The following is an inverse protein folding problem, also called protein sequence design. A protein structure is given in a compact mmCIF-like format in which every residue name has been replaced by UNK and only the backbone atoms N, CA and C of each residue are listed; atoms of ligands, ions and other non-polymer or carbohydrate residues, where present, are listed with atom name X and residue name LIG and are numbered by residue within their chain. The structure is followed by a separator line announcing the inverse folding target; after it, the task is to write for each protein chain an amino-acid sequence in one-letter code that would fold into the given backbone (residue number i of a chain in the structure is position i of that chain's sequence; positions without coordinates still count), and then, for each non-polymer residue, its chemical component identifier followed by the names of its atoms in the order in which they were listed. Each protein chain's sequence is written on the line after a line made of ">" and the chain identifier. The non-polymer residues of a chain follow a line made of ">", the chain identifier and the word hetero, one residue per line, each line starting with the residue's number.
data_IF_061844326174
#
_entry.id   IF_061844326174
#
_cell.length_a   1.000
_cell.length_b   1.000
_cell.length_c   1.000
_cell.angle_alpha   90.00
_cell.angle_beta   90.00
_cell.angle_gamma   90.00
#
_symmetry.space_group_name_H-M   'P 1'
#
loop_
_entity.id
_entity.type
_entity.pdbx_description
1 polymer ?
#
# COMPACT_ATOMS: atom_id res chain seq x y z
N UNK A 1 -13.32 -9.12 24.43
CA UNK A 1 -13.29 -7.97 24.45
C UNK A 1 -12.09 -7.78 24.70
N UNK A 2 -11.08 -6.93 23.44
CA UNK A 2 -9.89 -6.44 23.60
C UNK A 2 -9.88 -4.74 23.83
N UNK A 3 -9.70 -4.61 25.30
CA UNK A 3 -9.11 -3.33 25.79
C UNK A 3 -8.38 -2.66 24.96
N UNK A 4 -7.64 -1.16 25.02
CA UNK A 4 -7.41 -0.47 24.09
C UNK A 4 -5.72 -0.47 24.21
N UNK A 5 -5.77 -1.17 25.42
CA UNK A 5 -4.51 -1.11 26.33
C UNK A 5 -3.99 -2.49 25.75
N UNK A 6 -4.26 -3.75 25.02
CA UNK A 6 -3.89 -4.27 24.43
C UNK A 6 -3.11 -4.36 23.04
N UNK A 7 -3.63 -3.59 22.63
CA UNK A 7 -2.73 -3.03 21.30
C UNK A 7 -1.11 -2.87 21.06
N UNK A 8 -0.93 -1.94 21.93
CA UNK A 8 0.48 -1.94 22.32
C UNK A 8 1.53 -2.93 22.74
N UNK A 9 1.11 -3.97 21.61
CA UNK A 9 2.06 -5.45 22.04
C UNK A 9 3.66 -4.91 21.85
N UNK A 10 4.28 -5.75 22.52
CA UNK A 10 5.81 -5.51 22.71
C UNK A 10 6.66 -5.83 21.60
N UNK A 11 5.65 -6.58 20.28
CA UNK A 11 6.15 -6.64 19.12
C UNK A 11 6.22 -5.47 18.19
N UNK A 12 4.94 -4.78 18.48
CA UNK A 12 4.88 -3.51 17.63
C UNK A 12 5.88 -2.42 18.30
N UNK A 13 6.27 -2.57 19.52
CA UNK A 13 6.91 -1.32 19.96
C UNK A 13 8.83 -1.95 19.73
N UNK A 14 8.73 -3.31 19.65
CA UNK A 14 10.12 -3.99 18.58
C UNK A 14 9.90 -3.55 17.53
N UNK A 15 8.97 -3.78 16.71
CA UNK A 15 9.28 -3.06 14.91
C UNK A 15 9.58 -1.81 14.62
N UNK A 16 8.73 -1.00 15.73
CA UNK A 16 8.81 0.13 15.33
C UNK A 16 10.39 0.96 15.47
N UNK A 17 11.33 0.33 16.74
CA UNK A 17 12.10 0.41 17.25
C UNK A 17 13.36 0.29 15.86
N UNK A 18 13.47 -1.23 15.85
CA UNK A 18 14.10 -2.00 14.35
C UNK A 18 13.90 -0.74 13.18
N UNK A 19 12.64 -0.54 12.41
CA UNK A 19 12.79 0.08 11.39
C UNK A 19 13.16 1.32 11.66
N UNK A 20 13.19 2.38 13.15
CA UNK A 20 13.62 3.84 13.37
C UNK A 20 15.40 3.55 13.10
N UNK A 21 16.11 1.92 13.93
CA UNK A 21 17.16 1.74 13.76
C UNK A 21 17.73 1.78 12.43
N UNK A 22 16.71 0.81 11.59
CA UNK A 22 17.35 0.96 10.13
C UNK A 22 17.28 1.95 9.28
N UNK A 23 16.72 3.19 9.48
CA UNK A 23 16.51 4.28 9.04
C UNK A 23 17.67 5.46 9.25
N UNK A 24 18.01 5.14 10.89
CA UNK A 24 19.20 5.63 11.15
C UNK A 24 20.21 5.55 10.74
N UNK A 25 20.58 4.16 10.23
CA UNK A 25 21.85 3.21 9.77
C UNK A 25 22.13 3.89 8.72
N UNK A 26 20.79 4.46 7.71
CA UNK A 26 21.23 4.77 6.51
C UNK A 26 21.24 5.77 5.53
N UNK A 27 20.18 6.71 6.79
CA UNK A 27 20.09 8.61 6.35
C UNK A 27 21.22 9.03 5.94
N UNK A 28 22.37 8.57 6.18
CA UNK A 28 23.66 9.33 6.10
C UNK A 28 23.54 8.98 4.56
N UNK A 29 23.41 8.35 3.75
CA UNK A 29 23.78 7.98 2.47
C UNK A 29 22.31 8.06 1.61
N UNK A 30 21.19 8.23 1.96
CA UNK A 30 20.40 7.82 1.38
C UNK A 30 19.00 8.30 1.59
N UNK A 31 18.35 9.24 0.86
CA UNK A 31 16.83 9.67 0.89
C UNK A 31 15.89 8.57 1.45
N UNK A 32 15.66 8.77 2.66
CA UNK A 32 14.46 7.82 3.31
C UNK A 32 13.34 7.85 3.06
N UNK A 33 12.26 7.14 2.95
CA UNK A 33 11.06 7.32 3.20
C UNK A 33 10.09 6.35 3.59
N UNK A 34 9.43 6.61 4.81
CA UNK A 34 8.49 5.63 5.37
C UNK A 34 7.41 6.12 5.01
N UNK A 35 6.52 4.73 4.54
CA UNK A 35 5.16 4.72 4.50
C UNK A 35 4.52 3.47 5.20
N UNK A 36 3.88 3.92 6.22
CA UNK A 36 2.83 2.86 6.34
C UNK A 36 1.38 3.43 5.98
N UNK A 37 1.26 2.35 5.41
CA UNK A 37 -0.40 2.09 4.70
C UNK A 37 -1.70 2.03 6.15
N UNK A 38 -2.53 2.72 6.45
CA UNK A 38 -3.00 2.53 7.48
C UNK A 38 -4.13 1.33 6.87
N UNK A 39 -4.51 0.73 8.19
CA UNK A 39 -5.34 -0.50 7.81
C UNK A 39 -6.89 0.52 7.48
N UNK A 40 -7.55 -1.06 6.86
CA UNK A 40 -9.14 -0.57 6.55
C UNK A 40 -10.16 -0.22 7.32
N UNK A 41 -9.82 -1.13 8.67
CA UNK A 41 -10.71 -0.64 9.95
C UNK A 41 -10.55 0.84 10.52
N UNK A 42 -9.31 1.36 10.46
CA UNK A 42 -9.15 2.22 10.92
C UNK A 42 -9.60 3.72 10.22
N UNK A 43 -9.08 3.73 8.61
CA UNK A 43 -9.28 5.11 7.61
C UNK A 43 -10.98 4.72 7.73
N UNK A 44 -11.64 3.68 7.66
CA UNK A 44 -13.05 3.97 7.59
C UNK A 44 -13.97 3.54 9.08
N UNK A 45 -13.36 3.93 10.01
CA UNK A 45 -13.87 3.56 11.09
C UNK A 45 -14.98 3.92 11.27
N UNK A 46 -16.06 5.52 10.71
CA UNK A 46 -16.89 5.69 10.95
C UNK A 46 -18.06 4.59 10.35
N UNK A 47 -17.73 3.57 9.40
CA UNK A 47 -18.50 2.99 8.36
C UNK A 47 -17.97 1.86 9.44
N UNK A 48 -17.79 1.32 10.77
CA UNK A 48 -18.14 0.42 11.48
C UNK A 48 -19.29 0.25 12.33
N UNK A 49 -19.52 -0.71 12.92
CA UNK A 49 -20.62 -0.81 13.42
C UNK A 49 -20.47 -0.27 14.89
N UNK A 50 -21.47 0.23 15.91
CA UNK A 50 -21.58 1.00 17.34
C UNK A 50 -20.97 -0.06 18.19
N UNK A 51 -19.92 0.35 18.74
CA UNK A 51 -18.98 -0.78 19.69
C UNK A 51 -17.94 -1.34 19.06
N UNK A 52 -18.11 -1.50 17.27
CA UNK A 52 -16.74 -1.68 17.07
C UNK A 52 -15.47 -1.25 17.72
N UNK A 53 -14.28 -1.95 18.45
CA UNK A 53 -13.41 -1.39 18.60
C UNK A 53 -12.20 -1.60 17.69
N UNK A 54 -11.89 -0.66 17.32
CA UNK A 54 -10.42 -0.50 16.36
C UNK A 54 -9.15 -0.19 17.22
N UNK A 55 -8.26 -0.49 16.38
CA UNK A 55 -6.26 0.11 16.76
C UNK A 55 -6.51 1.22 16.57
N UNK A 56 -6.04 2.29 17.78
CA UNK A 56 -6.00 3.64 17.36
C UNK A 56 -4.48 3.39 16.61
N UNK A 57 -4.45 3.36 15.50
CA UNK A 57 -3.04 3.89 14.60
C UNK A 57 -2.58 5.01 14.68
N UNK A 58 -3.11 6.26 14.92
CA UNK A 58 -2.52 7.54 15.29
C UNK A 58 -1.49 7.70 16.43
N UNK A 59 -1.76 7.22 17.19
CA UNK A 59 -0.04 6.52 17.92
C UNK A 59 1.07 6.56 17.66
N UNK A 60 0.96 5.33 16.18
CA UNK A 60 2.02 4.48 15.57
C UNK A 60 2.59 5.76 14.69
N UNK A 61 1.74 6.41 14.34
CA UNK A 61 2.29 7.34 13.48
C UNK A 61 2.93 8.94 14.23
N UNK A 62 2.31 9.28 14.96
CA UNK A 62 2.96 10.03 15.95
C UNK A 62 4.23 9.76 16.32
N UNK A 63 4.54 8.50 16.90
CA UNK A 63 5.59 7.51 17.44
C UNK A 63 6.84 7.82 16.40
N UNK A 64 6.21 7.66 15.23
CA UNK A 64 7.29 7.67 14.30
C UNK A 64 7.81 9.34 13.52
N UNK A 65 7.18 9.82 12.83
CA UNK A 65 7.05 11.61 13.28
C UNK A 65 7.81 11.74 14.09
N UNK A 66 7.73 11.47 15.43
CA UNK A 66 8.64 11.85 16.74
C UNK A 66 10.30 11.36 16.60
N UNK A 67 10.02 10.30 16.22
CA UNK A 67 11.58 9.70 16.05
C UNK A 67 12.33 9.83 14.80
N UNK A 68 11.47 10.07 13.42
CA UNK A 68 11.93 10.17 12.58
C UNK A 68 12.09 11.76 12.02
N UNK A 69 11.22 12.48 12.28
CA UNK A 69 11.06 13.61 11.67
C UNK A 69 12.31 14.53 12.04
N UNK A 70 13.24 14.15 12.70
CA UNK A 70 14.04 15.14 13.52
C UNK A 70 15.45 14.03 12.36
N UNK A 71 15.87 13.36 11.49
CA UNK A 71 16.78 12.81 11.18
C UNK A 71 16.77 13.56 9.90
N UNK A 72 17.89 13.91 8.94
CA UNK A 72 18.31 14.52 7.91
C UNK A 72 17.96 13.42 6.87
N UNK A 73 17.11 14.06 5.47
CA UNK A 73 16.53 13.11 4.44
C UNK A 73 15.79 11.98 5.33
N UNK A 74 15.55 12.19 6.08
CA UNK A 74 14.02 10.71 6.31
C UNK A 74 12.66 11.54 6.46
N UNK A 75 11.70 11.24 5.78
CA UNK A 75 10.22 11.43 6.19
C UNK A 75 9.14 10.34 5.79
N UNK A 76 8.21 10.73 6.96
CA UNK A 76 7.17 9.76 7.02
C UNK A 76 6.72 9.77 6.40
N UNK A 77 6.02 9.68 5.01
CA UNK A 77 4.69 10.13 4.08
C UNK A 77 3.56 9.81 4.80
N UNK A 78 2.81 11.22 4.44
CA UNK A 78 1.22 11.49 5.20
C UNK A 78 0.44 10.44 4.58
N UNK A 79 0.06 9.31 3.90
CA UNK A 79 -0.21 8.32 3.49
C UNK A 79 -1.68 8.14 4.20
N UNK A 80 -1.55 8.72 5.49
CA UNK A 80 -2.58 7.70 6.74
C UNK A 80 -3.92 9.62 6.02
N UNK A 81 -3.40 10.55 6.28
CA UNK A 81 -4.00 11.92 6.11
C UNK A 81 -4.93 11.94 5.04
N UNK A 82 -4.05 11.54 3.81
CA UNK A 82 -4.51 11.29 2.30
C UNK A 82 -5.65 10.32 2.16
N UNK A 83 -5.37 9.14 2.62
CA UNK A 83 -6.04 8.14 2.83
C UNK A 83 -7.86 8.25 3.58
N UNK A 84 -7.07 9.51 4.61
CA UNK A 84 -8.68 9.86 5.38
C UNK A 84 -9.39 10.29 4.74
N UNK A 85 -8.98 11.87 3.78
CA UNK A 85 -9.44 12.66 3.26
C UNK A 85 -10.37 12.00 1.92
N UNK A 86 -10.06 10.99 1.70
CA UNK A 86 -10.54 10.25 0.81
C UNK A 86 -11.74 8.88 0.86
N UNK A 87 -11.80 8.86 1.89
CA UNK A 87 -12.67 7.52 3.37
C UNK A 87 -14.13 7.20 2.68
N UNK A 88 -14.80 8.30 1.98
CA UNK A 88 -15.94 8.23 0.96
C UNK A 88 -16.00 7.55 -0.25
N UNK A 89 -14.84 7.66 -0.59
CA UNK A 89 -14.25 6.81 -2.15
C UNK A 89 -14.00 5.27 -2.00
N UNK A 90 -14.33 4.71 -2.95
CA UNK A 90 -14.15 3.07 -2.90
C UNK A 90 -12.61 2.56 -2.67
N UNK A 91 -11.88 3.25 -1.66
CA UNK A 91 -10.38 3.32 -1.83
C UNK A 91 -9.86 2.05 -1.14
N UNK A 92 -11.00 1.11 -0.56
CA UNK A 92 -10.79 0.19 0.06
C UNK A 92 -11.37 -1.46 -0.22
N UNK A 93 -11.34 -2.61 -0.78
CA UNK A 93 -11.98 -3.63 -0.89
C UNK A 93 -13.20 -4.32 0.19
N UNK A 94 -14.40 -4.39 -0.54
CA UNK A 94 -15.33 -4.67 0.71
C UNK A 94 -15.05 -5.98 1.21
N UNK A 95 -14.76 -7.04 0.23
CA UNK A 95 -14.24 -8.40 0.79
C UNK A 95 -13.09 -8.81 0.89
N UNK A 96 -12.29 -7.81 0.68
CA UNK A 96 -10.71 -7.73 1.13
C UNK A 96 -10.16 -7.08 2.16
N UNK A 97 -8.75 -7.23 2.63
CA UNK A 97 -7.96 -6.43 3.27
C UNK A 97 -7.21 -5.13 2.73
N UNK A 98 -6.59 -5.58 1.35
CA UNK A 98 -6.24 -4.40 1.05
C UNK A 98 -7.15 -3.18 0.07
N UNK A 99 -6.55 -2.09 0.34
CA UNK A 99 -6.73 -0.65 -0.93
C UNK A 99 -7.23 -1.42 -2.11
N UNK A 100 -8.14 -0.32 -2.70
CA UNK A 100 -8.26 -0.75 -4.27
C UNK A 100 -7.18 -0.06 -5.04
N UNK A 101 -7.31 0.16 -6.45
CA UNK A 101 -6.33 0.54 -7.52
C UNK A 101 -6.62 1.96 -7.05
N UNK A 102 -7.51 2.63 -6.75
CA UNK A 102 -7.96 4.22 -6.36
C UNK A 102 -7.05 4.34 -5.17
N UNK A 103 -7.10 3.76 -4.04
CA UNK A 103 -6.85 4.10 -2.47
C UNK A 103 -5.11 3.78 -2.83
N UNK A 104 -4.48 3.03 -3.99
CA UNK A 104 -3.39 2.98 -3.78
C UNK A 104 -2.67 4.35 -4.64
N UNK A 105 -3.33 4.39 -5.59
CA UNK A 105 -3.12 5.93 -6.40
C UNK A 105 -2.98 6.53 -5.34
N UNK A 106 -3.67 7.04 -4.46
CA UNK A 106 -3.63 8.33 -3.23
C UNK A 106 -2.34 8.08 -2.60
N UNK A 107 -2.22 6.96 -1.87
CA UNK A 107 -0.42 6.27 -1.64
C UNK A 107 0.17 6.92 -2.38
N UNK A 108 0.37 7.01 -3.84
CA UNK A 108 1.76 7.10 -4.95
C UNK A 108 1.55 8.35 -5.02
N UNK A 109 0.53 9.06 -4.99
CA UNK A 109 0.49 10.64 -4.73
C UNK A 109 1.14 10.82 -3.76
N UNK A 110 0.60 10.49 -2.36
CA UNK A 110 1.28 11.38 -1.06
C UNK A 110 3.02 10.49 -1.31
N UNK A 111 3.47 9.96 -1.86
CA UNK A 111 5.00 9.40 -1.85
C UNK A 111 5.46 10.55 -2.72
N UNK A 112 5.18 10.70 -4.02
CA UNK A 112 5.55 11.72 -4.93
C UNK A 112 5.79 13.25 -4.06
N UNK A 113 4.63 13.65 -3.71
CA UNK A 113 4.64 14.94 -3.02
C UNK A 113 5.89 14.80 -1.89
N UNK A 114 5.81 13.86 -0.71
CA UNK A 114 6.84 13.96 0.26
C UNK A 114 8.31 13.42 -0.24
N UNK A 115 8.57 12.72 -1.57
CA UNK A 115 9.46 12.85 -1.94
C UNK A 115 10.04 13.79 -2.96
N UNK A 116 9.39 14.80 -3.12
CA UNK A 116 9.81 16.07 -3.79
C UNK A 116 9.80 15.68 -5.58
N UNK A 117 9.08 13.91 -6.11
CA UNK A 117 9.78 13.64 -7.20
C UNK A 117 8.38 14.05 -7.84
N UNK A 118 8.45 14.26 -8.88
CA UNK A 118 7.66 15.12 -9.99
C UNK A 118 6.05 15.06 -9.47
N UNK A 119 6.03 16.45 -8.78
CA UNK A 119 4.60 16.68 -8.76
C UNK A 119 3.20 16.66 -9.48
N UNK A 120 3.68 17.17 -11.10
CA UNK A 120 3.17 17.30 -11.64
C UNK A 120 2.56 15.92 -11.91
N UNK A 121 3.20 14.65 -11.47
CA UNK A 121 2.30 13.68 -12.07
C UNK A 121 1.42 13.10 -11.01
N UNK A 122 1.66 13.60 -9.65
CA UNK A 122 1.14 13.56 -8.77
C UNK A 122 -0.64 13.77 -8.75
N UNK A 123 -0.56 14.81 -9.75
CA UNK A 123 -2.12 15.16 -10.12
C UNK A 123 -2.54 14.95 -11.24
N UNK A 124 -1.62 14.12 -11.86
CA UNK A 124 -2.64 13.24 -13.42
C UNK A 124 -3.60 12.29 -13.23
N UNK A 125 -4.63 12.54 -13.54
CA UNK A 125 -5.90 11.77 -13.82
C UNK A 125 -5.17 10.64 -14.43
N UNK A 126 -5.41 9.38 -13.69
CA UNK A 126 -5.63 7.87 -14.55
C UNK A 126 -6.74 7.40 -14.77
N UNK A 127 -6.23 6.24 -15.96
CA UNK A 127 -7.53 5.89 -16.99
C UNK A 127 -7.42 4.17 -16.17
N UNK A 128 -8.28 3.85 -15.07
CA UNK A 128 -8.36 2.32 -15.05
C UNK A 128 -9.12 1.95 -15.78
N UNK A 129 -8.65 0.37 -15.86
CA UNK A 129 -9.43 -0.45 -16.42
C UNK A 129 -9.60 -1.58 -15.86
N UNK A 130 -10.90 -2.30 -15.78
CA UNK A 130 -11.73 -2.89 -15.30
C UNK A 130 -11.54 -4.35 -15.25
N UNK A 131 -10.69 -5.12 -14.85
CA UNK A 131 -10.33 -6.46 -14.89
C UNK A 131 -10.74 -7.48 -14.27
N UNK A 132 -11.66 -7.40 -13.30
CA UNK A 132 -12.60 -8.38 -12.45
C UNK A 132 -13.64 -7.69 -12.08
N UNK A 133 -14.88 -7.86 -11.95
CA UNK A 133 -15.79 -7.49 -11.77
C UNK A 133 -17.02 -8.34 -10.65
N UNK A 134 -16.05 -9.30 -10.08
CA UNK A 134 -17.21 -10.40 -9.28
C UNK A 134 -15.96 -11.12 -8.42
N UNK A 135 -15.07 -9.91 -8.02
CA UNK A 135 -13.46 -10.63 -6.98
C UNK A 135 -14.59 -10.50 -5.56
N UNK A 136 -14.07 -11.51 -5.06
CA UNK A 136 -14.24 -11.81 -3.48
C UNK A 136 -12.90 -12.61 -2.77
N UNK A 137 -12.32 -11.55 -1.81
CA UNK A 137 -11.15 -11.37 -0.98
C UNK A 137 -11.49 -12.24 -0.07
N UNK A 138 -10.22 -12.14 0.84
CA UNK A 138 -9.70 -12.53 1.84
C UNK A 138 -10.59 -12.07 3.51
N UNK A 139 -11.27 -11.38 3.20
CA UNK A 139 -12.36 -11.37 4.20
C UNK A 139 -13.43 -12.25 4.34
N UNK A 140 -13.62 -12.31 3.11
CA UNK A 140 -15.14 -12.85 2.22
C UNK A 140 -14.54 -14.46 2.94
N UNK A 141 -13.60 -14.77 2.60
CA UNK A 141 -13.14 -16.16 2.84
C UNK A 141 -12.94 -16.90 3.98
N UNK A 142 -12.72 -15.34 4.64
CA UNK A 142 -12.51 -15.93 6.78
C UNK A 142 -14.16 -15.78 7.06
N UNK A 143 -15.24 -14.71 6.92
CA UNK A 143 -16.69 -15.00 7.15
C UNK A 143 -17.76 -15.29 5.84
N UNK A 144 -16.94 -15.59 4.64
CA UNK A 144 -18.33 -16.60 4.03
C UNK A 144 -19.76 -15.35 4.03
N UNK A 145 -19.43 -14.06 3.93
CA UNK A 145 -21.07 -13.37 3.67
C UNK A 145 -20.11 -12.03 2.83
N UNK A 146 -21.07 -11.84 2.31
CA UNK A 146 -20.80 -10.23 1.50
C UNK A 146 -22.08 -9.87 1.07
N UNK A 147 -22.09 -8.39 1.40
CA UNK A 147 -23.47 -7.90 0.78
C UNK A 147 -23.21 -7.41 -0.94
N UNK A 148 -22.19 -7.06 -1.66
CA UNK A 148 -21.79 -7.37 -3.01
C UNK A 148 -20.09 -8.03 -2.97
N UNK A 149 -20.12 -7.85 -4.43
CA UNK A 149 -18.84 -8.23 -5.05
C UNK A 149 -17.88 -7.03 -5.09
N UNK A 150 -16.25 -7.34 -5.24
CA UNK A 150 -15.81 -5.80 -5.39
C UNK A 150 -15.17 -5.80 -7.09
N UNK A 151 -15.02 -4.94 -7.35
CA UNK A 151 -14.25 -4.61 -8.83
C UNK A 151 -12.87 -4.53 -8.71
N UNK A 152 -12.35 -5.46 -9.24
CA UNK A 152 -10.15 -5.01 -9.60
C UNK A 152 -10.47 -3.78 -10.56
N UNK A 153 -9.69 -3.31 -10.19
CA UNK A 153 -9.31 -1.88 -11.63
C UNK A 153 -7.59 -2.05 -11.49
N UNK A 154 -7.12 -1.68 -13.01
CA UNK A 154 -5.86 -1.94 -13.02
C UNK A 154 -5.16 -0.57 -13.25
N UNK A 155 -4.08 0.14 -13.76
CA UNK A 155 -3.46 0.74 -14.53
C UNK A 155 -2.09 0.02 -15.53
N UNK A 156 -2.62 0.02 -16.67
CA UNK A 156 -1.46 -0.50 -17.72
C UNK A 156 -0.62 1.19 -17.82
N UNK A 157 0.73 0.66 -17.82
CA UNK A 157 1.92 1.73 -18.20
C UNK A 157 1.51 1.86 -19.20
N UNK A 158 1.80 2.68 -19.92
CA UNK A 158 2.32 3.25 -21.34
C UNK A 158 3.29 3.33 -22.20
N UNK A 159 4.20 2.09 -21.37
CA UNK A 159 5.82 2.15 -21.52
C UNK A 159 6.32 0.61 -21.72
N UNK A 160 7.10 0.36 -22.20
CA UNK A 160 7.72 -1.18 -22.20
C UNK A 160 8.27 -1.21 -20.83
N UNK A 161 8.07 -2.18 -20.23
CA UNK A 161 8.63 -2.82 -19.17
C UNK A 161 9.07 -4.29 -19.14
N UNK A 162 10.90 -4.55 -18.83
CA UNK A 162 11.29 -5.62 -18.53
C UNK A 162 10.67 -5.76 -17.01
N UNK A 163 10.19 -6.83 -16.94
CA UNK A 163 9.88 -7.56 -15.48
C UNK A 163 10.38 -8.97 -15.04
N UNK A 164 11.53 -9.00 -13.68
CA UNK A 164 12.43 -10.08 -13.15
C UNK A 164 11.82 -10.58 -11.97
N UNK A 165 10.90 -11.80 -12.03
CA UNK A 165 10.94 -12.52 -10.89
C UNK A 165 12.33 -12.77 -10.44
N UNK A 166 12.29 -13.05 -8.69
CA UNK A 166 13.13 -13.92 -8.19
C UNK A 166 14.66 -14.40 -8.79
N UNK A 167 15.21 -13.16 -9.58
CA UNK A 167 17.15 -13.10 -9.88
C UNK A 167 16.42 -14.03 -10.84
N UNK A 168 15.49 -13.99 -11.98
CA UNK A 168 15.31 -13.93 -13.58
C UNK A 168 15.14 -16.17 -13.52
N UNK A 169 14.35 -16.16 -12.73
CA UNK A 169 13.73 -17.50 -13.10
C UNK A 169 12.72 -17.29 -13.87
N UNK A 170 12.01 -15.87 -13.85
CA UNK A 170 10.86 -15.68 -14.78
C UNK A 170 11.19 -14.04 -15.26
N UNK A 171 11.31 -14.11 -16.66
CA UNK A 171 10.67 -12.85 -16.40
C UNK A 171 9.49 -12.51 -18.16
N UNK A 172 8.92 -11.65 -17.74
CA UNK A 172 7.92 -11.14 -17.97
C UNK A 172 7.38 -9.29 -18.79
N UNK A 173 7.21 -9.53 -19.44
CA UNK A 173 6.75 -7.72 -19.75
C UNK A 173 5.19 -6.77 -19.30
N UNK A 174 5.03 -7.71 -18.04
CA UNK A 174 3.98 -7.31 -17.59
C UNK A 174 4.00 -7.30 -16.38
N UNK A 175 3.43 -6.27 -15.37
CA UNK A 175 2.86 -6.89 -14.22
C UNK A 175 2.35 -7.57 -13.34
N UNK A 176 1.03 -7.68 -14.75
CA UNK A 176 -0.34 -8.31 -14.15
C UNK A 176 -0.10 -10.21 -15.15
N UNK A 177 -0.86 -10.65 -14.22
CA UNK A 177 -1.07 -11.98 -14.02
C UNK A 177 -2.31 -12.65 -14.49
N UNK A 178 -3.27 -12.56 -15.58
CA UNK A 178 -4.30 -12.47 -16.32
C UNK A 178 -4.92 -14.08 -15.56
N UNK A 179 -4.10 -15.00 -15.35
CA UNK A 179 -4.25 -16.61 -14.94
C UNK A 179 -4.73 -15.83 -13.68
N UNK A 180 -4.86 -15.69 -13.10
CA UNK A 180 -5.33 -15.60 -11.43
C UNK A 180 -6.35 -14.83 -11.14
N UNK A 181 -7.06 -14.35 -12.35
CA UNK A 181 -8.83 -13.96 -12.84
C UNK A 181 -9.47 -14.89 -12.19
N UNK A 182 -8.70 -16.31 -12.96
CA UNK A 182 -9.83 -17.34 -13.14
C UNK A 182 -9.96 -18.08 -11.61
N UNK A 183 -9.22 -17.63 -10.62
CA UNK A 183 -9.03 -18.48 -9.25
C UNK A 183 -9.92 -17.85 -8.07
N UNK A 184 -9.78 -18.46 -7.07
CA UNK A 184 -10.42 -17.93 -5.68
C UNK A 184 -9.37 -16.45 -5.50
N UNK A 185 -8.01 -16.53 -5.96
CA UNK A 185 -6.82 -15.46 -5.50
C UNK A 185 -6.68 -14.71 -6.65
N UNK A 186 -7.97 -13.86 -6.79
CA UNK A 186 -8.06 -13.12 -8.03
C UNK A 186 -6.88 -11.72 -7.69
N UNK A 187 -6.53 -11.37 -6.66
CA UNK A 187 -5.99 -10.88 -6.52
C UNK A 187 -4.42 -10.34 -6.21
N UNK A 188 -4.06 -11.92 -6.78
CA UNK A 188 -2.45 -12.41 -7.67
C UNK A 188 -2.44 -11.78 -8.74
N UNK A 189 -3.56 -11.62 -9.61
CA UNK A 189 -3.52 -10.71 -10.58
C UNK A 189 -2.54 -9.75 -10.74
N UNK A 190 -2.24 -9.20 -9.34
CA UNK A 190 -1.32 -7.87 -9.50
C UNK A 190 0.30 -8.89 -9.04
N UNK A 191 1.42 -8.38 -9.63
CA UNK A 191 2.71 -9.54 -9.75
C UNK A 191 2.81 -10.36 -9.37
N UNK A 192 1.86 -11.39 -9.90
CA UNK A 192 1.72 -13.12 -9.68
C UNK A 192 1.54 -13.44 -8.09
N UNK A 193 1.22 -12.30 -7.40
CA UNK A 193 0.99 -12.60 -5.98
C UNK A 193 2.63 -12.85 -5.50
N UNK A 194 2.95 -13.05 -4.33
CA UNK A 194 3.75 -12.77 -3.55
C UNK A 194 5.22 -13.05 -4.17
N UNK A 195 6.12 -12.35 -4.68
CA UNK A 195 7.84 -12.79 -5.38
C UNK A 195 8.81 -12.13 -4.16
N UNK A 196 9.63 -13.13 -4.37
CA UNK A 196 10.51 -12.92 -3.30
C UNK A 196 11.57 -11.36 -3.83
N UNK A 197 11.37 -11.01 -5.08
CA UNK A 197 12.15 -9.80 -5.78
C UNK A 197 11.91 -9.82 -7.07
N UNK A 198 11.15 -8.37 -6.85
CA UNK A 198 10.68 -8.03 -8.27
C UNK A 198 11.33 -7.16 -8.51
N UNK A 199 12.05 -7.44 -10.25
CA UNK A 199 12.97 -6.24 -10.65
C UNK A 199 12.14 -5.51 -11.92
N UNK A 200 11.83 -4.30 -12.16
CA UNK A 200 11.19 -3.51 -12.93
C UNK A 200 12.00 -2.87 -13.80
N UNK A 201 12.42 -2.75 -14.83
CA UNK A 201 13.36 -1.51 -15.73
C UNK A 201 12.20 -1.17 -16.78
N UNK A 202 11.54 -0.33 -16.87
CA UNK A 202 11.41 0.62 -18.11
C UNK A 202 11.39 2.23 -17.69
N UNK A 203 10.94 2.97 -19.37
CA UNK A 203 10.84 4.36 -18.93
C UNK A 203 11.99 5.00 -18.89
N UNK A 204 12.15 6.30 -19.10
CA UNK A 204 13.49 7.10 -19.85
C UNK A 204 14.56 7.41 -18.05
N UNK A 205 15.92 6.73 -18.01
CA UNK A 205 16.07 6.81 -17.03
C UNK A 205 17.19 8.03 -16.71
N UNK A 206 16.87 8.25 -15.62
CA UNK A 206 16.49 9.58 -14.67
C UNK A 206 17.96 9.91 -13.76
N UNK A 207 18.86 8.86 -13.51
CA UNK A 207 19.39 8.79 -13.04
C UNK A 207 19.07 8.63 -11.49
N UNK A 208 17.83 8.32 -10.74
CA UNK A 208 17.59 8.21 -9.28
C UNK A 208 16.68 6.21 -9.63
N UNK A 209 17.33 6.37 -8.77
CA UNK A 209 17.21 4.28 -8.01
C UNK A 209 16.09 4.24 -6.79
N UNK A 210 15.27 3.64 -6.63
CA UNK A 210 14.26 3.15 -6.08
C UNK A 210 14.59 2.11 -5.63
N UNK A 211 14.57 1.60 -3.89
CA UNK A 211 14.90 0.51 -3.46
C UNK A 211 13.88 0.28 -2.56
#
# INVERSE_FOLDING_TARGET
>A
HHTDAEFETKQERKNIKSLVELVKNIADDYSVHVMLVPTKTWTLQQKLPFCASTYDEQKMYDSLNEQLGNLADSVVVPVQETLCSHREEDIYYRTDHHWTTLGAWYGYQSFLKASGMDEKRADEKKDFITVSDDFLGTTYAKVNQASAKDVIEAYEPKMDLDVVYNMGETKLTTLFAPSYLKTSDEYSYFTGGNQAIIEITGGEKNGKTLL
#
